data_IF_637356368824
#
_entry.id   IF_637356368824
#
_cell.length_a   1.000
_cell.length_b   1.000
_cell.length_c   1.000
_cell.angle_alpha   90.00
_cell.angle_beta   90.00
_cell.angle_gamma   90.00
#
_symmetry.space_group_name_H-M   'P 1'
#
loop_
_entity.id
_entity.type
_entity.pdbx_description
1 polymer ?
#
# COMPACT_ATOMS: atom_id res chain seq x y z
N UNK A 1 -21.93 1.67 -5.97
CA UNK A 1 -21.40 1.13 -7.12
C UNK A 1 -19.92 0.79 -6.91
N UNK A 2 -19.32 1.64 -6.06
CA UNK A 2 -17.50 0.77 -5.45
C UNK A 2 -17.48 0.00 -4.54
N UNK A 3 -18.59 0.04 -3.56
CA UNK A 3 -18.35 -1.49 -3.09
C UNK A 3 -19.10 -2.92 -3.24
N UNK A 4 -20.00 -2.62 -4.65
CA UNK A 4 -20.18 -3.92 -5.39
C UNK A 4 -18.62 -4.29 -6.03
N UNK A 5 -18.40 -3.40 -6.23
CA UNK A 5 -16.98 -3.77 -7.11
C UNK A 5 -15.69 -4.50 -6.26
N UNK A 6 -15.91 -4.43 -5.29
CA UNK A 6 -14.99 -4.97 -4.06
C UNK A 6 -15.63 -6.57 -3.98
N UNK A 7 -16.87 -6.57 -4.20
CA UNK A 7 -17.37 -8.04 -4.00
C UNK A 7 -16.59 -8.99 -5.47
N UNK A 8 -16.40 -8.40 -6.66
CA UNK A 8 -15.86 -9.29 -7.97
C UNK A 8 -14.76 -8.96 -7.67
N UNK A 9 -13.49 -8.48 -6.81
CA UNK A 9 -12.17 -8.46 -6.79
C UNK A 9 -11.71 -10.11 -6.76
N UNK A 10 -10.65 -9.64 -7.91
CA UNK A 10 -10.11 -10.98 -8.56
C UNK A 10 -9.38 -11.99 -7.66
N UNK A 11 -9.70 -12.75 -6.80
CA UNK A 11 -8.58 -13.26 -5.97
C UNK A 11 -7.92 -14.48 -6.51
N UNK A 12 -7.69 -14.89 -7.33
CA UNK A 12 -7.21 -16.05 -8.43
C UNK A 12 -5.85 -15.79 -8.69
N UNK A 13 -5.37 -15.00 -8.55
CA UNK A 13 -3.59 -14.73 -8.37
C UNK A 13 -3.50 -14.82 -7.12
N UNK A 14 -4.04 -15.13 -6.48
CA UNK A 14 -3.48 -14.93 -4.74
C UNK A 14 -4.81 -15.49 -3.87
N UNK A 15 -4.31 -16.85 -3.50
CA UNK A 15 -5.65 -17.73 -2.92
C UNK A 15 -5.32 -17.00 -1.31
N UNK A 16 -3.95 -16.54 -0.84
CA UNK A 16 -4.46 -15.72 0.65
C UNK A 16 -4.96 -14.54 0.46
N UNK A 17 -5.84 -14.21 -0.18
CA UNK A 17 -6.45 -13.05 -0.03
C UNK A 17 -7.73 -13.00 0.01
N UNK A 18 -8.52 -12.89 1.04
CA UNK A 18 -9.90 -12.78 1.31
C UNK A 18 -11.00 -11.33 1.21
N UNK A 19 -11.61 -11.51 1.07
CA UNK A 19 -12.59 -9.88 0.67
C UNK A 19 -13.98 -10.02 1.47
N UNK A 20 -14.06 -9.24 2.17
CA UNK A 20 -15.55 -9.04 3.29
C UNK A 20 -16.21 -7.64 2.90
N UNK A 21 -16.82 -7.36 2.33
CA UNK A 21 -18.08 -6.23 2.13
C UNK A 21 -19.34 -5.81 3.57
N UNK A 22 -19.42 -5.20 3.87
CA UNK A 22 -20.33 -4.32 4.48
C UNK A 22 -20.99 -3.45 4.01
N UNK A 23 -22.10 -3.96 3.45
CA UNK A 23 -23.31 -3.07 2.73
C UNK A 23 -23.82 -1.71 3.47
N UNK A 24 -23.81 -1.93 4.88
CA UNK A 24 -24.39 -1.37 5.93
C UNK A 24 -23.28 -0.60 6.40
N UNK A 25 -22.13 -1.19 6.89
CA UNK A 25 -21.81 -0.34 7.29
C UNK A 25 -20.62 0.43 6.44
N UNK A 26 -20.68 0.26 4.96
CA UNK A 26 -20.02 0.77 4.15
C UNK A 26 -18.88 0.66 4.22
N UNK A 27 -18.53 -0.36 4.80
CA UNK A 27 -16.82 -1.38 4.66
C UNK A 27 -16.63 -2.24 3.62
N UNK A 28 -15.15 -2.25 3.66
CA UNK A 28 -14.37 -3.06 2.71
C UNK A 28 -13.11 -4.22 3.58
N UNK A 29 -13.36 -5.32 3.64
CA UNK A 29 -12.24 -5.56 4.69
C UNK A 29 -11.17 -6.56 3.70
N UNK A 30 -10.11 -6.70 3.80
CA UNK A 30 -9.56 -7.31 2.60
C UNK A 30 -8.59 -8.02 4.09
N UNK A 31 -8.63 -9.11 4.31
CA UNK A 31 -8.22 -10.39 5.27
C UNK A 31 -6.83 -11.16 4.60
N UNK A 32 -5.62 -10.72 4.45
CA UNK A 32 -4.47 -11.57 4.14
C UNK A 32 -3.94 -12.41 5.48
N UNK A 33 -4.27 -13.97 4.54
CA UNK A 33 -3.40 -14.82 4.90
C UNK A 33 -2.33 -15.86 5.11
N UNK A 34 -1.18 -15.31 6.07
CA UNK A 34 0.07 -16.27 6.00
C UNK A 34 0.08 -16.98 7.08
N UNK A 35 0.37 -18.37 6.52
CA UNK A 35 0.49 -19.62 7.86
C UNK A 35 -0.43 -19.59 9.12
N UNK A 36 -0.29 -18.90 9.75
CA UNK A 36 -1.48 -19.40 11.31
C UNK A 36 -1.87 -17.62 11.36
N UNK A 37 -1.30 -16.83 10.74
CA UNK A 37 -1.41 -14.99 11.06
C UNK A 37 -2.19 -14.45 9.95
N UNK A 38 -3.50 -13.61 10.20
CA UNK A 38 -3.98 -13.26 9.41
C UNK A 38 -3.90 -11.44 9.49
N UNK A 39 -3.49 -10.83 8.51
CA UNK A 39 -3.55 -8.99 8.00
C UNK A 39 -4.85 -8.48 7.70
N UNK A 40 -5.67 -7.97 8.39
CA UNK A 40 -7.11 -7.48 7.86
C UNK A 40 -6.48 -5.47 7.94
N UNK A 41 -6.81 -5.26 6.18
CA UNK A 41 -7.07 -3.90 6.30
C UNK A 41 -8.35 -3.68 5.81
N UNK A 42 -8.68 -2.04 6.45
CA UNK A 42 -10.21 -1.94 6.59
C UNK A 42 -10.40 -0.46 5.47
N UNK A 43 -11.24 -0.57 4.34
CA UNK A 43 -11.18 1.05 3.70
C UNK A 43 -13.22 1.02 3.74
N UNK A 44 -13.17 2.14 4.66
CA UNK A 44 -14.60 2.29 5.48
C UNK A 44 -15.04 3.95 3.81
N UNK A 45 -15.82 3.63 3.58
CA UNK A 45 -16.73 4.71 2.89
C UNK A 45 -17.72 5.18 3.38
N UNK A 46 -17.03 6.94 4.08
CA UNK A 46 -18.20 7.52 4.53
C UNK A 46 -19.71 7.82 3.61
N UNK A 47 -20.96 8.36 4.45
CA UNK A 47 -22.07 8.20 3.71
C UNK A 47 -21.73 9.81 3.18
N UNK A 48 -20.85 10.84 3.28
CA UNK A 48 -20.42 12.01 2.09
C UNK A 48 -19.50 11.62 1.16
N UNK A 49 -18.88 9.91 0.86
CA UNK A 49 -18.44 10.00 -0.18
C UNK A 49 -18.99 10.02 -1.42
N UNK A 50 -18.20 10.81 -2.48
CA UNK A 50 -16.75 10.98 -2.77
C UNK A 50 -15.88 12.71 -1.92
N UNK A 51 -17.39 12.92 -1.31
CA UNK A 51 -16.47 14.81 -1.02
C UNK A 51 -16.00 14.31 0.22
N UNK A 52 -16.13 13.38 1.20
CA UNK A 52 -14.82 13.00 2.74
C UNK A 52 -14.67 11.98 1.72
N UNK A 53 -13.30 11.58 1.93
CA UNK A 53 -12.24 10.77 1.39
C UNK A 53 -12.07 9.58 2.16
N UNK A 54 -12.22 8.42 1.65
CA UNK A 54 -12.48 7.15 2.23
C UNK A 54 -10.94 6.57 3.53
N UNK A 55 -11.80 6.35 4.89
CA UNK A 55 -10.85 6.04 6.18
C UNK A 55 -10.44 4.48 5.37
N UNK A 56 -8.84 4.46 5.64
CA UNK A 56 -8.12 3.39 5.63
C UNK A 56 -7.92 3.39 7.08
N UNK A 57 -7.53 1.66 7.42
CA UNK A 57 -7.11 1.40 8.71
C UNK A 57 -7.01 -0.07 9.14
N UNK A 58 -6.46 -0.52 9.92
CA UNK A 58 -6.53 -1.50 10.88
C UNK A 58 -7.82 -2.37 10.77
N UNK A 59 -7.89 -3.68 10.72
CA UNK A 59 -8.84 -4.70 11.31
C UNK A 59 -8.37 -5.08 12.36
N UNK A 60 -8.89 -6.17 12.98
CA UNK A 60 -8.39 -7.14 14.10
C UNK A 60 -7.19 -7.42 14.01
N UNK A 61 -6.35 -7.19 14.73
CA UNK A 61 -4.79 -7.49 14.65
C UNK A 61 -3.57 -6.79 13.96
N UNK A 62 -4.30 -6.08 13.04
CA UNK A 62 -3.55 -5.14 11.82
C UNK A 62 -2.34 -5.85 11.11
N UNK A 63 -1.10 -4.99 11.40
CA UNK A 63 0.11 -6.20 10.24
C UNK A 63 0.85 -6.47 11.75
N UNK A 64 0.44 -6.17 12.94
CA UNK A 64 0.98 -6.88 14.15
C UNK A 64 0.93 -8.15 14.47
N UNK A 65 0.03 -9.34 14.43
CA UNK A 65 -0.13 -10.51 14.38
C UNK A 65 0.46 -11.12 13.25
N UNK A 66 1.12 -10.96 12.16
CA UNK A 66 1.72 -11.42 11.22
C UNK A 66 3.68 -10.65 11.08
N UNK A 67 3.32 -10.34 12.14
CA UNK A 67 5.31 -10.24 12.41
C UNK A 67 5.25 -8.91 11.68
N UNK A 68 4.65 -8.11 11.18
CA UNK A 68 5.21 -6.95 10.43
C UNK A 68 5.46 -5.44 11.19
N UNK A 69 6.34 -5.03 10.79
CA UNK A 69 6.83 -3.58 11.21
C UNK A 69 6.20 -2.71 11.75
N UNK A 70 5.72 -2.13 12.32
CA UNK A 70 4.33 -0.96 12.95
C UNK A 70 4.85 0.30 11.51
N UNK A 71 6.10 0.47 10.83
CA UNK A 71 6.57 1.30 10.06
C UNK A 71 5.76 0.82 8.90
N UNK A 72 6.09 -0.38 8.36
CA UNK A 72 5.82 -0.89 6.78
C UNK A 72 4.52 -1.11 6.83
N UNK A 73 3.97 -1.35 7.88
CA UNK A 73 2.16 -1.32 8.04
C UNK A 73 1.45 0.12 7.81
N UNK A 74 1.95 0.74 8.21
CA UNK A 74 1.86 2.05 8.64
C UNK A 74 1.26 2.77 7.18
N UNK A 75 2.61 2.53 6.83
CA UNK A 75 2.87 3.11 5.02
C UNK A 75 2.07 2.24 3.98
N UNK A 76 1.85 0.87 4.48
CA UNK A 76 0.92 0.58 3.38
C UNK A 76 -0.70 0.68 3.86
N UNK A 77 -0.86 1.08 4.85
CA UNK A 77 -2.16 1.62 4.89
C UNK A 77 -2.38 3.13 4.41
N UNK A 78 -0.88 3.78 4.12
CA UNK A 78 -1.14 5.15 3.80
C UNK A 78 -0.61 5.43 1.97
N UNK A 79 -0.61 4.22 1.75
CA UNK A 79 -0.46 3.73 0.39
C UNK A 79 -1.87 3.55 -0.65
N UNK A 80 -2.59 2.51 0.79
CA UNK A 80 -4.01 2.48 0.13
C UNK A 80 -4.72 3.71 0.33
N UNK A 81 -4.74 4.76 1.32
CA UNK A 81 -5.22 5.77 1.52
C UNK A 81 -4.81 7.07 0.09
N UNK A 82 -3.82 7.01 -0.09
CA UNK A 82 -3.18 7.64 -1.41
C UNK A 82 -3.60 7.00 -2.01
N UNK A 83 -3.67 5.98 -3.01
CA UNK A 83 -4.57 5.17 -3.82
C UNK A 83 -6.16 5.48 -3.91
N UNK A 84 -6.88 5.59 -2.76
CA UNK A 84 -8.22 6.08 -2.58
C UNK A 84 -8.84 7.34 -2.79
N UNK A 85 -7.87 8.37 -2.52
CA UNK A 85 -7.70 9.54 -2.57
C UNK A 85 -7.11 10.37 -3.60
N UNK A 86 -6.81 9.44 -5.03
CA UNK A 86 -6.26 9.62 -6.20
C UNK A 86 -7.59 9.95 -7.05
N UNK A 87 -7.59 11.14 -8.42
CA UNK A 87 -8.83 10.84 -8.64
C UNK A 87 -9.44 10.21 -9.78
N UNK A 88 -8.69 9.14 -10.52
CA UNK A 88 -9.00 7.52 -10.81
C UNK A 88 -8.82 7.06 -9.52
N UNK A 89 -9.21 6.63 -8.57
CA UNK A 89 -8.89 6.10 -7.37
C UNK A 89 -10.06 5.25 -7.10
N UNK A 90 -9.70 3.76 -7.35
CA UNK A 90 -10.83 2.46 -7.47
C UNK A 90 -10.37 1.86 -6.24
N UNK A 91 -11.40 1.23 -5.63
CA UNK A 91 -11.62 0.20 -4.57
C UNK A 91 -10.36 -0.91 -4.78
N UNK A 92 -10.65 -1.17 -5.76
CA UNK A 92 -10.47 -2.42 -6.96
C UNK A 92 -8.59 -2.21 -6.94
N UNK A 93 -8.28 -0.90 -7.45
CA UNK A 93 -7.00 -0.37 -7.34
C UNK A 93 -6.27 -0.18 -5.50
N UNK A 94 -6.63 -0.40 -4.84
CA UNK A 94 -6.48 -0.11 -3.92
C UNK A 94 -6.11 -1.67 -3.15
N UNK A 95 -7.20 -2.55 -3.39
CA UNK A 95 -6.72 -3.82 -3.01
C UNK A 95 -5.51 -4.29 -4.02
N UNK A 96 -5.62 -3.99 -5.07
CA UNK A 96 -4.52 -4.59 -5.81
C UNK A 96 -2.95 -3.97 -5.45
N UNK A 97 -2.88 -2.89 -4.92
CA UNK A 97 -1.57 -1.94 -4.36
C UNK A 97 -1.13 -2.96 -3.20
N UNK A 98 -2.56 -3.02 -2.20
CA UNK A 98 -2.14 -3.87 -0.99
C UNK A 98 -1.27 -5.12 -0.99
N UNK A 99 -2.02 -6.11 -1.77
CA UNK A 99 -2.08 -7.12 -2.76
C UNK A 99 -0.87 -7.42 -2.81
N UNK A 100 -0.43 -7.08 -3.88
CA UNK A 100 1.11 -6.95 -4.31
C UNK A 100 1.62 -6.18 -3.33
N UNK A 101 2.14 -4.87 -2.83
CA UNK A 101 3.02 -4.93 -1.73
C UNK A 101 2.93 -6.21 -0.88
N UNK A 102 2.28 -6.72 -0.44
CA UNK A 102 2.11 -8.08 0.90
C UNK A 102 3.07 -9.18 -0.36
N UNK A 103 1.97 -9.31 -1.25
CA UNK A 103 2.98 -10.97 -2.02
C UNK A 103 4.50 -10.78 -2.34
N UNK A 104 4.97 -9.01 -2.83
CA UNK A 104 6.14 -9.37 -3.09
C UNK A 104 6.94 -9.19 -1.94
N UNK A 105 6.46 -8.14 -0.76
CA UNK A 105 7.65 -8.17 0.23
C UNK A 105 7.55 -10.19 0.50
N UNK A 106 6.76 -10.75 0.49
CA UNK A 106 7.14 -11.80 1.11
C UNK A 106 7.99 -12.75 -0.11
N UNK A 107 8.26 -12.43 -1.66
CA UNK A 107 8.71 -12.85 -2.33
C UNK A 107 10.43 -12.49 -2.47
N UNK A 108 10.70 -11.18 -0.96
CA UNK A 108 11.41 -10.74 -0.28
C UNK A 108 12.49 -9.56 -2.03
N UNK A 109 10.94 -8.80 -2.60
CA UNK A 109 12.05 -7.44 -3.54
C UNK A 109 11.49 -6.56 -2.04
N UNK A 110 13.00 -5.65 -2.53
CA UNK A 110 13.38 -4.95 -1.88
C UNK A 110 11.91 -3.69 -2.21
N UNK A 111 11.74 -3.05 -0.98
CA UNK A 111 10.73 -2.14 -0.67
C UNK A 111 11.20 -0.58 -1.11
N UNK A 112 10.58 0.60 -1.57
CA UNK A 112 11.30 1.43 -1.60
C UNK A 112 11.57 2.52 -0.28
N UNK A 113 12.88 2.53 -0.13
CA UNK A 113 13.07 3.31 1.18
C UNK A 113 12.70 4.61 1.53
N UNK A 114 11.99 5.06 0.69
CA UNK A 114 10.95 6.64 1.38
C UNK A 114 9.76 6.04 1.65
N UNK A 115 9.01 5.35 0.83
CA UNK A 115 7.49 4.47 1.15
C UNK A 115 7.57 3.72 1.69
N UNK A 116 7.98 2.74 1.84
CA UNK A 116 8.32 1.19 2.56
C UNK A 116 6.87 0.77 1.60
N UNK A 117 7.07 0.93 0.32
CA UNK A 117 6.15 -0.12 -0.32
C UNK A 117 6.65 -0.09 -1.67
N UNK A 118 6.76 -1.95 -2.15
CA UNK A 118 7.07 -2.36 -3.00
C UNK A 118 6.32 -1.73 -4.35
N UNK A 119 5.37 -1.66 -4.39
CA UNK A 119 4.52 -1.29 -6.04
C UNK A 119 4.41 0.39 -4.93
N UNK A 120 4.44 1.59 -6.00
CA UNK A 120 4.26 2.94 -5.75
C UNK A 120 2.71 2.88 -5.66
N UNK A 121 2.27 3.79 -5.13
CA UNK A 121 0.84 4.23 -5.30
C UNK A 121 0.47 5.07 -6.49
N UNK A 122 1.43 6.12 -6.65
CA UNK A 122 1.07 6.78 -7.89
C UNK A 122 1.22 6.74 -9.34
N UNK A 123 2.18 5.73 -9.43
CA UNK A 123 2.80 5.35 -11.03
C UNK A 123 2.95 3.76 -10.88
N UNK A 124 2.64 3.06 -10.15
CA UNK A 124 2.54 1.69 -9.80
C UNK A 124 3.97 1.04 -10.76
N UNK A 125 4.76 1.30 -10.14
CA UNK A 125 6.24 1.35 -10.80
C UNK A 125 6.90 0.54 -9.27
N UNK A 126 7.91 -0.56 -9.57
CA UNK A 126 8.53 -0.68 -8.80
C UNK A 126 9.74 0.14 -8.57
N UNK A 127 10.75 -0.17 -6.94
CA UNK A 127 11.68 0.75 -6.71
C UNK A 127 12.79 0.31 -8.05
N UNK A 128 13.36 1.40 -8.50
CA UNK A 128 14.33 1.39 -9.58
C UNK A 128 15.42 1.82 -9.80
N UNK A 129 15.42 2.84 -8.69
CA UNK A 129 16.52 3.55 -8.50
C UNK A 129 16.81 3.35 -7.06
N UNK A 130 18.55 2.92 -7.75
CA UNK A 130 19.04 1.91 -7.00
C UNK A 130 20.90 3.41 -6.14
N UNK A 131 20.64 3.64 -5.16
CA UNK A 131 21.85 4.08 -4.19
C UNK A 131 22.84 3.64 -4.63
N UNK A 132 24.31 4.16 -5.59
CA UNK A 132 25.30 3.59 -5.43
C UNK A 132 26.65 3.35 -4.23
N UNK A 133 26.11 3.78 -3.22
CA UNK A 133 27.18 4.13 -2.32
C UNK A 133 26.26 2.62 -1.21
N UNK A 134 24.84 2.99 -0.77
CA UNK A 134 24.49 2.50 0.20
C UNK A 134 23.24 1.20 -0.04
N UNK A 135 23.36 0.84 -1.78
CA UNK A 135 22.33 -0.21 -2.02
C UNK A 135 20.84 0.00 -2.32
N UNK A 136 20.32 0.59 -1.16
CA UNK A 136 18.96 0.66 -1.21
C UNK A 136 18.37 1.20 -2.67
N UNK A 137 16.75 0.94 -2.66
CA UNK A 137 15.59 1.28 -3.42
C UNK A 137 14.67 1.80 -3.43
N UNK A 138 14.33 3.12 -4.42
CA UNK A 138 13.45 3.82 -4.64
C UNK A 138 12.58 3.94 -5.70
N UNK A 139 11.57 4.26 -5.68
CA UNK A 139 11.31 4.73 -7.29
C UNK A 139 11.39 5.64 -7.27
N UNK A 140 11.41 5.90 -8.68
CA UNK A 140 11.83 7.64 -9.33
C UNK A 140 10.62 8.50 -8.78
N UNK A 141 9.40 8.21 -8.47
CA UNK A 141 8.37 9.29 -8.16
C UNK A 141 8.85 9.67 -7.01
N UNK A 142 9.55 8.57 -5.91
CA UNK A 142 9.75 9.19 -4.58
C UNK A 142 11.24 10.04 -4.50
N UNK A 143 12.05 9.74 -5.50
CA UNK A 143 13.16 9.99 -4.97
C UNK A 143 13.19 11.67 -5.73
N UNK A 144 12.28 11.88 -6.83
CA UNK A 144 12.43 13.39 -7.84
C UNK A 144 11.66 14.08 -6.76
N UNK A 145 10.62 13.71 -5.44
CA UNK A 145 9.73 14.35 -5.10
C UNK A 145 10.90 14.61 -3.71
N UNK A 146 11.81 13.64 -2.90
CA UNK A 146 13.13 14.01 -1.84
C UNK A 146 13.74 15.38 -2.68
N UNK A 147 14.11 14.77 -4.08
CA UNK A 147 15.26 15.94 -4.23
C UNK A 147 14.69 17.02 -4.37
N UNK A 148 13.69 17.12 -5.12
CA UNK A 148 12.92 18.57 -5.02
C UNK A 148 12.51 19.46 -4.10
N UNK A 149 12.34 18.10 -2.67
CA UNK A 149 11.61 18.86 -1.29
C UNK A 149 13.30 19.10 -0.67
N UNK A 150 14.24 18.68 -0.87
CA UNK A 150 15.41 18.66 -0.27
C UNK A 150 16.68 19.80 -0.85
N UNK A 151 16.34 20.36 -2.07
CA UNK A 151 17.18 21.14 -3.14
C UNK A 151 18.55 20.37 -3.28
N UNK A 152 18.73 19.21 -3.21
CA UNK A 152 20.24 18.42 -3.46
C UNK A 152 19.60 17.11 -3.93
N UNK A 153 20.30 16.33 -4.59
CA UNK A 153 19.93 15.27 -5.55
C UNK A 153 21.30 14.50 -4.82
N UNK A 154 20.84 14.07 -3.68
CA UNK A 154 21.40 13.00 -2.27
C UNK A 154 20.50 11.85 -1.78
N UNK A 155 21.05 10.87 -1.87
CA UNK A 155 20.39 9.72 -1.16
C UNK A 155 19.47 9.67 0.22
N UNK A 156 18.34 9.72 0.61
CA UNK A 156 17.94 10.17 1.85
C UNK A 156 18.68 9.28 2.87
N UNK A 157 19.34 8.57 3.17
CA UNK A 157 19.30 7.36 3.49
C UNK A 157 21.02 7.90 4.26
N UNK A 158 22.08 7.83 3.25
CA UNK A 158 23.84 7.87 3.06
C UNK A 158 23.70 9.40 3.01
N UNK A 159 22.75 10.46 2.48
CA UNK A 159 23.44 11.53 1.92
C UNK A 159 24.40 11.82 1.17
N UNK A 160 24.98 10.69 0.62
CA UNK A 160 25.84 10.87 -0.72
C UNK A 160 25.16 11.15 -1.95
N UNK A 161 25.85 11.60 -3.09
CA UNK A 161 25.69 12.14 -4.14
C UNK A 161 24.59 10.88 -5.41
N UNK A 162 23.06 11.10 -5.72
CA UNK A 162 23.21 9.51 -6.29
C UNK A 162 23.24 9.52 -7.59
#
# INVERSE_FOLDING_TARGET
MELKSAETYDTRDTEALGIRVSMWSCEVTASYTIEDAVLELVIQLPSSYPLRLAQVGSGKGGGRAAGINEARWRAWVLSVSAVMASQNGSIIDALTVFNKNISMHFKGIEDCAICYSVVSAIDRALPNKQCKTCKNQFHGSCLYKWFKSSGQNTCPLCRQPF
#
